data_IF_298795408430
#
_entry.id   IF_298795408430
#
_cell.length_a   1.000
_cell.length_b   1.000
_cell.length_c   1.000
_cell.angle_alpha   90.00
_cell.angle_beta   90.00
_cell.angle_gamma   90.00
#
_symmetry.space_group_name_H-M   'P 1'
#
loop_
_entity.id
_entity.type
_entity.pdbx_description
1 polymer ?
#
# COMPACT_ATOMS: atom_id res chain seq x y z
N UNK A 1 -4.42 2.43 -1.09
CA UNK A 1 -3.57 3.38 -0.44
C UNK A 1 -3.04 3.76 -1.83
N UNK A 2 -3.68 5.23 -2.57
CA UNK A 2 -3.19 5.59 -3.60
C UNK A 2 -1.88 6.23 -3.26
N UNK A 3 -1.18 5.87 -4.38
CA UNK A 3 0.48 6.22 -4.36
C UNK A 3 0.62 7.82 -4.82
N UNK A 4 1.93 8.69 -4.12
CA UNK A 4 0.85 10.02 -4.01
C UNK A 4 2.04 10.22 -5.85
N UNK A 5 1.22 11.12 -6.30
CA UNK A 5 1.78 11.37 -8.13
C UNK A 5 3.31 11.25 -7.64
N UNK A 6 4.17 12.06 -7.05
CA UNK A 6 5.49 12.23 -7.05
C UNK A 6 5.99 10.97 -7.00
N UNK A 7 5.53 9.85 -6.38
CA UNK A 7 6.17 8.67 -6.21
C UNK A 7 5.65 7.21 -6.78
N UNK A 8 4.51 7.92 -7.86
CA UNK A 8 4.25 7.27 -9.30
C UNK A 8 5.24 7.40 -9.87
N UNK A 9 5.57 8.28 -10.28
CA UNK A 9 6.35 8.66 -11.35
C UNK A 9 8.12 7.60 -11.22
N UNK A 10 8.60 7.89 -9.95
CA UNK A 10 9.43 7.10 -9.68
C UNK A 10 9.04 5.48 -9.87
N UNK A 11 8.07 4.95 -9.69
CA UNK A 11 7.66 3.43 -9.71
C UNK A 11 7.16 2.84 -11.08
N UNK A 12 7.72 3.18 -12.26
CA UNK A 12 7.74 3.05 -13.74
C UNK A 12 8.20 1.75 -13.68
N UNK A 13 7.43 0.94 -14.52
CA UNK A 13 8.50 -0.62 -14.77
C UNK A 13 8.43 -0.80 -16.47
N UNK A 14 9.52 -1.22 -16.86
CA UNK A 14 9.15 -1.77 -18.27
C UNK A 14 8.90 -2.89 -18.52
N UNK A 15 7.86 -3.27 -19.20
CA UNK A 15 7.89 -4.68 -19.54
C UNK A 15 7.76 -4.74 -21.11
N UNK A 16 7.94 -5.95 -21.73
CA UNK A 16 7.65 -6.24 -23.31
C UNK A 16 6.33 -5.71 -23.74
N UNK A 17 5.74 -5.59 -23.26
CA UNK A 17 4.62 -4.65 -24.08
C UNK A 17 3.86 -3.26 -23.51
N UNK A 18 5.21 -2.66 -22.51
CA UNK A 18 5.34 -1.06 -22.29
C UNK A 18 6.16 -0.78 -21.12
N UNK A 19 5.42 0.64 -20.74
CA UNK A 19 5.76 1.13 -19.59
C UNK A 19 4.44 1.15 -18.55
N UNK A 20 4.64 1.03 -17.15
CA UNK A 20 3.59 1.10 -16.50
C UNK A 20 3.57 1.35 -14.98
N UNK A 21 2.63 2.41 -14.85
CA UNK A 21 2.95 2.90 -13.48
C UNK A 21 1.98 2.66 -12.43
N UNK A 22 2.61 2.48 -11.02
CA UNK A 22 1.56 1.60 -10.31
C UNK A 22 0.77 2.29 -9.52
N UNK A 23 -0.63 2.73 -9.72
CA UNK A 23 -1.42 3.78 -9.38
C UNK A 23 -1.75 3.86 -7.78
N UNK A 24 -1.73 2.15 -7.40
CA UNK A 24 -1.89 1.66 -6.06
C UNK A 24 -0.54 1.06 -5.28
N UNK A 25 -0.45 0.84 -4.55
CA UNK A 25 1.03 0.31 -3.85
C UNK A 25 0.60 -1.26 -4.25
N UNK A 26 1.92 -1.87 -4.77
CA UNK A 26 1.69 -3.58 -5.53
C UNK A 26 2.09 -4.18 -3.73
N UNK A 27 1.77 -5.19 -3.85
CA UNK A 27 2.63 -6.18 -2.75
C UNK A 27 3.92 -6.99 -3.06
N UNK A 28 4.85 -6.37 -2.18
CA UNK A 28 5.96 -6.76 -2.59
C UNK A 28 6.71 -5.61 -2.36
N UNK A 29 6.64 -4.56 -2.56
CA UNK A 29 7.41 -3.16 -2.18
C UNK A 29 7.63 -3.11 -0.85
N UNK A 30 9.18 -2.80 0.16
CA UNK A 30 9.24 -2.75 1.43
C UNK A 30 8.99 -2.48 2.47
N UNK A 31 7.79 -1.20 2.31
CA UNK A 31 7.00 -0.51 2.91
C UNK A 31 5.95 -0.82 2.43
N UNK A 32 5.33 -1.20 1.95
CA UNK A 32 3.64 -2.34 1.65
C UNK A 32 3.78 -2.91 2.99
N UNK A 33 3.99 -3.22 3.50
CA UNK A 33 3.22 -4.07 5.06
C UNK A 33 3.16 -3.18 6.26
N UNK A 34 4.45 -2.19 6.29
CA UNK A 34 4.03 -1.28 6.94
C UNK A 34 2.67 -0.61 7.33
N UNK A 35 2.04 -0.05 5.78
CA UNK A 35 1.24 0.98 5.55
C UNK A 35 0.02 0.02 5.38
N UNK A 36 0.30 -1.03 5.15
CA UNK A 36 -1.46 -2.41 5.21
C UNK A 36 -1.15 -2.56 6.74
N UNK A 37 -0.83 -2.63 7.26
CA UNK A 37 -0.44 -2.64 8.73
C UNK A 37 -1.31 -1.61 9.74
N UNK A 38 -0.56 -0.80 9.32
CA UNK A 38 -1.29 0.51 9.82
C UNK A 38 -2.77 0.37 9.60
N UNK A 39 -3.28 -0.16 8.20
CA UNK A 39 -4.47 0.54 7.58
C UNK A 39 -5.38 -0.67 8.41
N UNK A 40 -4.81 -1.82 9.13
CA UNK A 40 -5.49 -3.29 9.10
C UNK A 40 -5.71 -2.63 10.72
N UNK A 41 -4.60 -2.22 10.94
CA UNK A 41 -4.88 -1.95 12.45
C UNK A 41 -5.90 -0.78 12.80
N UNK A 42 -5.70 0.43 12.25
CA UNK A 42 -7.05 1.65 11.85
C UNK A 42 -8.23 0.85 11.84
N UNK A 43 -8.93 -0.11 10.87
CA UNK A 43 -9.81 -0.51 10.80
C UNK A 43 -10.63 -1.20 11.40
N UNK A 44 -9.79 -2.26 12.26
CA UNK A 44 -10.04 -2.99 13.47
C UNK A 44 -9.57 -2.22 14.80
N UNK A 45 -9.55 -1.13 15.00
CA UNK A 45 -9.18 -0.45 16.18
C UNK A 45 -10.09 -0.85 17.17
N UNK A 46 -11.40 -0.97 16.83
CA UNK A 46 -12.62 -0.84 17.59
C UNK A 46 -12.85 -2.11 17.87
N UNK A 47 -12.55 -2.81 16.95
CA UNK A 47 -12.53 -4.60 17.35
C UNK A 47 -11.84 -5.29 18.37
N UNK A 48 -10.10 -4.47 18.52
CA UNK A 48 -9.35 -4.65 18.51
C UNK A 48 -9.08 -4.67 20.25
N UNK A 49 -9.74 -3.33 20.32
CA UNK A 49 -10.27 -2.34 21.76
C UNK A 49 -11.12 -3.46 22.41
N UNK A 50 -12.57 -3.83 21.66
CA UNK A 50 -13.47 -4.71 22.53
C UNK A 50 -12.72 -5.85 22.73
N UNK A 51 -11.95 -6.59 21.81
CA UNK A 51 -11.85 -7.77 21.99
C UNK A 51 -10.73 -7.90 23.74
N UNK A 52 -9.97 -7.27 23.63
CA UNK A 52 -8.78 -7.09 24.23
C UNK A 52 -9.26 -6.52 25.73
N UNK A 53 -10.44 -6.33 25.82
CA UNK A 53 -11.24 -5.71 27.15
C UNK A 53 -12.27 -6.62 28.03
#
# INVERSE_FOLDING_TARGET
VRIAQEDQEKKTFTTKWGIFSYTVMPFGLKNTLDVFSRIVVQAFKDFIHNFLQ
#
